data_IF_589607018115
#
_entry.id   IF_589607018115
#
_cell.length_a   1.000
_cell.length_b   1.000
_cell.length_c   1.000
_cell.angle_alpha   90.00
_cell.angle_beta   90.00
_cell.angle_gamma   90.00
#
_symmetry.space_group_name_H-M   'P 1'
#
loop_
_entity.id
_entity.type
_entity.pdbx_description
1 polymer ?
#
# COMPACT_ATOMS: atom_id res chain seq x y z
N UNK A 1 17.02 12.85 2.97
CA UNK A 1 17.74 12.19 4.07
C UNK A 1 19.07 10.93 2.97
N UNK A 2 18.56 11.15 1.90
CA UNK A 2 19.17 9.76 1.36
C UNK A 2 18.97 8.31 1.08
N UNK A 3 17.97 8.27 2.03
CA UNK A 3 17.45 6.49 2.42
C UNK A 3 16.50 6.30 1.05
N UNK A 4 17.05 5.27 0.50
CA UNK A 4 16.44 4.60 -0.54
C UNK A 4 15.25 3.17 0.54
N UNK A 5 13.99 2.96 0.05
CA UNK A 5 13.30 1.70 0.43
C UNK A 5 12.46 1.16 -0.65
N UNK A 6 12.56 -0.47 -0.55
CA UNK A 6 11.97 -1.16 -1.69
C UNK A 6 11.14 -2.39 -0.92
N UNK A 7 10.10 -2.56 -1.52
CA UNK A 7 8.68 -3.00 -1.51
C UNK A 7 8.59 -4.53 -2.80
N UNK A 8 7.63 -5.19 -2.29
CA UNK A 8 6.96 -6.05 -3.07
C UNK A 8 5.65 -5.51 -3.17
N UNK A 9 5.30 -6.20 -4.15
CA UNK A 9 3.80 -5.71 -4.71
C UNK A 9 2.67 -6.17 -4.07
N UNK A 10 3.05 -7.39 -3.49
CA UNK A 10 2.15 -8.33 -2.27
C UNK A 10 2.27 -7.08 -0.91
N UNK A 11 3.56 -6.82 -0.47
CA UNK A 11 3.23 -6.03 0.83
C UNK A 11 2.78 -5.09 0.99
N UNK A 12 2.91 -3.73 -0.18
CA UNK A 12 2.29 -2.62 -0.62
C UNK A 12 0.97 -3.15 -0.56
N UNK A 13 0.16 -4.30 -1.39
CA UNK A 13 -1.41 -4.27 -1.27
C UNK A 13 -1.70 -5.01 -0.07
N UNK A 14 -0.99 -5.83 0.70
CA UNK A 14 -1.20 -6.45 2.00
C UNK A 14 -1.41 -4.81 3.18
N UNK A 15 -0.52 -4.30 2.90
CA UNK A 15 -0.64 -2.44 3.72
C UNK A 15 -1.59 -1.89 3.35
N UNK A 16 -2.29 -2.24 2.65
CA UNK A 16 -3.24 -1.04 1.53
C UNK A 16 -4.16 -0.35 3.27
N UNK A 17 -3.89 1.21 2.55
CA UNK A 17 -4.48 1.90 4.05
C UNK A 17 -5.79 2.76 3.39
N UNK A 18 -6.15 2.25 2.53
CA UNK A 18 -7.82 2.93 1.70
C UNK A 18 -8.83 1.88 3.13
N UNK A 19 -10.19 2.84 2.86
CA UNK A 19 -11.19 2.56 3.58
C UNK A 19 -11.60 1.10 3.02
N UNK A 20 -11.43 0.09 2.40
CA UNK A 20 -12.26 -0.58 1.83
C UNK A 20 -10.88 -2.09 2.76
N UNK A 21 -9.54 -1.70 3.00
CA UNK A 21 -8.73 -2.26 3.38
C UNK A 21 -8.38 -2.15 5.22
N UNK A 22 -8.74 -1.11 5.79
CA UNK A 22 -8.71 -0.67 7.52
C UNK A 22 -10.23 0.14 7.29
N UNK A 23 -10.61 0.12 9.08
CA UNK A 23 -12.12 0.43 9.12
C UNK A 23 -11.33 1.91 9.57
N UNK A 24 -11.80 2.85 8.56
CA UNK A 24 -11.97 4.31 9.36
C UNK A 24 -11.94 4.61 10.20
N UNK A 25 -12.63 3.98 11.68
CA UNK A 25 -12.79 4.70 12.63
C UNK A 25 -12.39 3.62 13.51
N UNK A 26 -11.79 2.36 13.70
CA UNK A 26 -11.04 1.89 14.53
C UNK A 26 -9.48 1.66 14.31
N UNK A 27 -9.21 2.01 13.11
CA UNK A 27 -7.87 1.57 12.16
C UNK A 27 -7.39 0.34 11.84
N UNK A 28 -8.43 -0.27 12.69
CA UNK A 28 -8.38 -2.10 12.38
C UNK A 28 -8.44 -2.21 11.20
N UNK A 29 -7.25 -3.50 10.50
CA UNK A 29 -6.93 -3.98 9.41
C UNK A 29 -8.15 -5.26 9.55
N UNK A 30 -9.06 -4.69 8.20
CA UNK A 30 -10.15 -5.30 7.25
C UNK A 30 -9.55 -6.52 6.30
N UNK A 31 -8.32 -5.96 5.77
CA UNK A 31 -8.14 -6.87 4.80
C UNK A 31 -7.47 -7.71 5.58
N UNK A 32 -8.08 -9.08 4.67
CA UNK A 32 -7.19 -10.44 5.05
C UNK A 32 -6.31 -11.18 4.06
N UNK A 33 -5.11 -11.32 4.51
CA UNK A 33 -3.88 -11.09 4.02
C UNK A 33 -3.64 -12.52 2.85
N UNK A 34 -4.50 -13.31 3.36
CA UNK A 34 -4.19 -14.82 2.80
C UNK A 34 -5.55 -15.02 1.47
N UNK A 35 -5.80 -13.30 1.30
CA UNK A 35 -6.70 -13.13 0.10
C UNK A 35 -6.29 -12.34 -0.88
N UNK A 36 -5.03 -12.54 -0.68
CA UNK A 36 -3.98 -11.52 -1.83
C UNK A 36 -2.78 -12.37 -2.37
N UNK A 37 -2.97 -12.36 -3.88
CA UNK A 37 -2.19 -14.01 -4.51
C UNK A 37 -0.76 -13.38 -4.20
N UNK A 38 -0.11 -14.35 -4.11
CA UNK A 38 1.37 -13.77 -3.97
C UNK A 38 2.66 -13.52 -4.95
N UNK A 39 1.58 -13.84 -6.09
CA UNK A 39 1.80 -13.23 -7.72
C UNK A 39 1.03 -12.07 -8.05
N UNK A 40 0.33 -11.00 -6.49
CA UNK A 40 -0.06 -9.98 -7.53
C UNK A 40 1.22 -9.31 -7.65
N UNK A 41 0.51 -8.09 -9.12
CA UNK A 41 1.57 -7.00 -9.41
C UNK A 41 1.12 -5.50 -9.64
N UNK A 42 1.96 -4.53 -9.75
CA UNK A 42 1.58 -3.09 -9.62
C UNK A 42 1.80 -3.15 -10.83
N UNK A 43 0.20 -2.58 -11.70
CA UNK A 43 0.57 -2.30 -13.64
C UNK A 43 0.99 -0.70 -13.43
N UNK A 44 0.50 0.07 -12.53
CA UNK A 44 0.52 1.63 -12.72
C UNK A 44 0.74 1.75 -11.33
N UNK A 45 1.89 2.89 -11.27
CA UNK A 45 2.19 3.79 -10.19
C UNK A 45 2.34 5.16 -10.60
N UNK A 46 1.17 6.12 -9.78
CA UNK A 46 0.75 7.64 -10.00
C UNK A 46 1.17 8.29 -8.89
N UNK A 47 1.76 9.55 -8.65
CA UNK A 47 2.17 10.65 -7.90
C UNK A 47 0.75 11.24 -7.32
N UNK A 48 0.59 11.35 -6.16
CA UNK A 48 -0.75 11.57 -5.91
C UNK A 48 -0.14 13.07 -4.79
N UNK A 49 -0.37 13.98 -5.50
CA UNK A 49 0.30 15.48 -5.24
C UNK A 49 1.75 15.73 -4.66
N UNK A 50 2.46 16.19 -3.83
CA UNK A 50 3.80 16.06 -3.13
C UNK A 50 4.04 15.14 -2.11
N UNK A 51 3.06 14.60 -1.55
CA UNK A 51 3.10 13.54 -0.42
C UNK A 51 2.58 12.04 -0.29
N UNK A 52 2.67 11.57 -1.52
CA UNK A 52 2.00 10.31 -1.51
C UNK A 52 2.23 9.50 -3.19
N UNK A 53 1.76 8.41 -2.86
CA UNK A 53 2.00 7.49 -4.27
C UNK A 53 0.47 6.72 -3.72
N UNK A 54 -0.03 6.43 -5.38
CA UNK A 54 -1.09 5.74 -5.67
C UNK A 54 -0.88 4.60 -6.51
N UNK A 55 -0.84 2.94 -6.05
CA UNK A 55 -0.68 1.91 -7.03
C UNK A 55 -2.07 1.12 -7.23
N UNK A 56 -1.90 0.89 -8.74
CA UNK A 56 -3.07 0.07 -9.25
C UNK A 56 -2.81 -0.90 -9.39
N UNK A 57 -3.09 -2.46 -8.67
CA UNK A 57 -3.00 -3.73 -8.74
C UNK A 57 -3.66 -4.52 -9.37
N UNK A 58 -2.83 -5.81 -9.65
CA UNK A 58 -3.12 -6.45 -10.55
C UNK A 58 -4.92 -7.22 -10.77
N UNK A 59 -5.48 -6.90 -8.81
CA UNK A 59 -6.61 -7.39 -8.47
C UNK A 59 -7.98 -6.64 -8.79
N UNK A 60 -7.34 -5.53 -9.67
CA UNK A 60 -8.42 -4.29 -10.16
C UNK A 60 -8.04 -3.34 -8.49
N UNK A 61 -7.28 -4.04 -7.47
CA UNK A 61 -7.22 -2.54 -6.36
C UNK A 61 -6.70 -1.20 -6.70
N UNK A 62 -6.98 -0.16 -6.69
CA UNK A 62 -6.51 1.02 -7.15
C UNK A 62 -6.77 2.77 -6.30
N UNK A 63 -7.40 2.01 -4.77
CA UNK A 63 -8.07 3.45 -4.46
C UNK A 63 -7.03 3.93 -2.88
N UNK A 64 -5.97 3.10 -2.58
CA UNK A 64 -4.81 3.23 -1.96
C UNK A 64 -4.09 4.72 -2.29
N UNK A 65 -3.97 5.53 -0.86
CA UNK A 65 -3.02 6.87 -1.05
C UNK A 65 -1.78 6.35 0.09
N UNK A 66 -0.89 6.04 -0.55
CA UNK A 66 0.52 5.85 0.44
C UNK A 66 1.09 6.72 -0.01
N UNK A 67 1.19 7.60 1.48
CA UNK A 67 1.65 8.75 1.80
C UNK A 67 3.30 8.59 1.89
N UNK A 68 3.83 8.96 1.62
CA UNK A 68 5.41 8.51 1.69
C UNK A 68 6.07 8.81 3.02
N UNK A 69 5.34 9.09 3.92
CA UNK A 69 5.74 9.02 5.49
C UNK A 69 5.02 7.61 5.87
N UNK A 70 4.23 7.00 5.53
CA UNK A 70 3.26 5.65 5.62
C UNK A 70 4.20 4.41 5.13
N UNK A 71 4.86 4.89 3.84
CA UNK A 71 5.68 3.76 3.25
C UNK A 71 7.16 3.65 4.15
N UNK A 72 7.36 4.89 5.06
CA UNK A 72 9.18 5.18 5.40
C UNK A 72 8.72 3.69 6.09
N UNK A 73 7.80 4.52 7.28
CA UNK A 73 7.27 3.81 8.53
C UNK A 73 7.30 2.11 8.14
N UNK A 74 6.50 1.86 6.96
CA UNK A 74 6.36 0.51 6.36
C UNK A 74 7.97 -0.29 6.21
N UNK A 75 8.74 0.41 5.53
CA UNK A 75 9.89 -0.01 5.15
C UNK A 75 10.87 -0.25 6.98
N UNK A 76 10.76 0.56 7.74
CA UNK A 76 11.49 0.46 9.22
C UNK A 76 10.89 -0.88 10.14
N UNK A 77 9.60 -1.12 9.94
CA UNK A 77 8.72 -2.61 10.28
C UNK A 77 9.01 -3.61 9.95
N UNK A 78 9.74 -3.45 8.58
CA UNK A 78 10.31 -4.94 7.96
C UNK A 78 11.84 -4.71 7.46
#
# INVERSE_FOLDING_TARGET
>A
DGKESRYNAVELRRSCPCASCINEWTGEKMLKDESIPDAITISKTSIVGRYALNFQFSDGHETGIFSFRFLRDLSEEN
#
